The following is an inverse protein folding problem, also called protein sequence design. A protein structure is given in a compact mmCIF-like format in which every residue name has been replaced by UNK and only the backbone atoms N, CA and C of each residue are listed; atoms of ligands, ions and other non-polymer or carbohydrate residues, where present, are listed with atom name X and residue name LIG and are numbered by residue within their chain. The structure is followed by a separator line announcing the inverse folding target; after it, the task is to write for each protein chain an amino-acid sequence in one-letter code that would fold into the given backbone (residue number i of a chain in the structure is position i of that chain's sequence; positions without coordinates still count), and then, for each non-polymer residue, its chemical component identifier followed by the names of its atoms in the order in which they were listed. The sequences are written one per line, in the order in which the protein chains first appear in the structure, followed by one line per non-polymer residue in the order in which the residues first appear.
data_IF_688476446691
#
_entry.id   IF_688476446691
#
_cell.length_a   1.000
_cell.length_b   1.000
_cell.length_c   1.000
_cell.angle_alpha   90.00
_cell.angle_beta   90.00
_cell.angle_gamma   90.00
#
_symmetry.space_group_name_H-M   'P 1'
#
loop_
_entity.id
_entity.type
_entity.pdbx_description
1 polymer ?
#
# COMPACT_ATOMS: atom_id res chain seq x y z
N UNK A 1 17.37 -8.70 -5.61
CA UNK A 1 16.45 -8.29 -6.76
C UNK A 1 16.58 -6.59 -5.79
N UNK A 2 17.02 -5.33 -6.37
CA UNK A 2 17.24 -4.47 -5.61
C UNK A 2 16.18 -3.50 -6.68
N UNK A 3 14.99 -3.74 -6.77
CA UNK A 3 14.28 -2.73 -6.62
C UNK A 3 13.48 -2.03 -5.38
N UNK A 4 14.50 -0.68 -5.69
CA UNK A 4 14.36 1.00 -4.70
C UNK A 4 12.68 0.61 -4.73
N UNK A 5 12.18 0.40 -3.98
CA UNK A 5 10.67 1.07 -3.83
C UNK A 5 10.71 2.35 -3.77
N UNK A 6 10.29 2.99 -5.23
CA UNK A 6 10.66 4.68 -5.43
C UNK A 6 9.75 4.70 -4.45
N UNK A 7 9.85 5.97 -3.88
CA UNK A 7 9.11 6.61 -2.95
C UNK A 7 7.72 7.62 -3.33
N UNK A 8 8.76 8.45 -4.54
CA UNK A 8 7.46 8.72 -5.60
C UNK A 8 6.89 8.13 -5.89
N UNK A 9 6.98 6.49 -6.54
CA UNK A 9 5.89 5.90 -6.78
C UNK A 9 4.92 5.69 -5.37
N UNK A 10 5.29 5.07 -4.45
CA UNK A 10 4.80 5.24 -3.21
C UNK A 10 3.82 6.47 -3.21
N UNK A 11 4.24 7.59 -3.01
CA UNK A 11 3.42 8.54 -3.11
C UNK A 11 2.23 9.02 -3.71
N UNK A 12 2.34 8.22 -5.09
CA UNK A 12 1.28 8.42 -6.10
C UNK A 12 -0.19 7.21 -5.42
N UNK A 13 0.71 5.94 -5.37
CA UNK A 13 -0.12 4.88 -5.14
C UNK A 13 -0.87 5.42 -3.53
N UNK A 14 -0.33 5.92 -2.25
CA UNK A 14 -1.19 6.50 -1.47
C UNK A 14 -2.24 7.29 -2.01
N UNK A 15 -2.40 8.50 -2.56
CA UNK A 15 -3.07 9.35 -3.06
C UNK A 15 -4.34 8.27 -3.64
N UNK A 16 -3.93 7.17 -4.23
CA UNK A 16 -4.86 6.86 -5.40
C UNK A 16 -5.77 5.57 -4.40
N UNK A 17 -5.03 5.15 -3.46
CA UNK A 17 -5.37 4.42 -2.50
C UNK A 17 -6.46 5.11 -1.37
N UNK A 18 -5.76 6.61 -1.03
CA UNK A 18 -6.84 7.35 -0.57
C UNK A 18 -8.62 7.67 -0.97
N UNK A 19 -8.03 7.83 -2.29
CA UNK A 19 -9.43 8.01 -3.11
C UNK A 19 -9.94 6.83 -3.11
N UNK A 20 -9.85 5.91 -3.38
CA UNK A 20 -10.39 4.45 -3.68
C UNK A 20 -11.09 3.84 -2.43
N UNK A 21 -10.14 4.51 -0.90
CA UNK A 21 -10.32 4.19 0.28
C UNK A 21 -10.51 4.88 0.78
N UNK A 22 -11.68 6.13 1.13
CA UNK A 22 -11.68 7.34 2.15
C UNK A 22 -11.07 6.94 3.24
N UNK A 23 -11.64 5.58 4.05
CA UNK A 23 -11.11 5.22 5.50
C UNK A 23 -9.70 5.11 5.62
N UNK A 24 -8.77 4.54 4.61
CA UNK A 24 -7.59 4.79 4.92
C UNK A 24 -6.97 5.96 6.05
N UNK A 25 -6.52 5.94 6.87
CA UNK A 25 -5.80 7.47 7.56
C UNK A 25 -4.34 7.22 6.88
N UNK A 26 -3.87 8.46 6.93
CA UNK A 26 -2.48 8.82 6.57
C UNK A 26 -1.62 7.75 7.03
N UNK A 27 -1.99 7.08 8.50
CA UNK A 27 -0.82 6.54 9.04
C UNK A 27 -0.96 5.25 8.63
N UNK A 28 -2.02 4.53 7.92
CA UNK A 28 -2.06 3.40 7.30
C UNK A 28 -1.86 3.46 6.24
N UNK A 29 -1.71 4.58 5.34
CA UNK A 29 -0.83 4.90 4.44
C UNK A 29 0.79 4.86 4.02
N UNK A 30 0.63 5.06 5.44
CA UNK A 30 2.27 5.75 5.93
C UNK A 30 3.42 4.33 6.07
N UNK A 31 4.41 3.97 5.34
CA UNK A 31 4.86 2.89 5.38
C UNK A 31 6.38 3.38 6.17
N UNK A 32 6.15 2.90 7.56
CA UNK A 32 6.95 2.79 8.70
C UNK A 32 8.22 2.09 8.59
N UNK A 33 8.90 1.76 9.20
CA UNK A 33 10.43 1.22 9.14
C UNK A 33 10.02 -0.47 9.02
N UNK A 34 8.81 -0.84 9.07
CA UNK A 34 8.33 -2.22 8.23
C UNK A 34 8.83 -2.57 7.28
N UNK A 35 9.01 -3.87 7.25
CA UNK A 35 9.37 -4.24 5.79
C UNK A 35 8.09 -3.84 5.06
N UNK A 36 8.15 -4.20 3.63
CA UNK A 36 7.63 -4.07 2.32
C UNK A 36 6.46 -4.91 2.85
N UNK A 37 6.70 -6.31 3.01
CA UNK A 37 5.91 -7.10 3.29
C UNK A 37 4.66 -7.53 4.22
N UNK A 38 5.15 -6.57 5.57
CA UNK A 38 4.52 -5.94 6.44
C UNK A 38 3.36 -5.07 6.55
N UNK A 39 4.17 -3.63 6.03
CA UNK A 39 2.88 -3.06 5.58
C UNK A 39 1.83 -3.40 4.69
N UNK A 40 2.23 -4.43 3.86
CA UNK A 40 1.25 -4.91 2.77
C UNK A 40 0.62 -5.62 3.43
N UNK A 41 0.75 -6.37 4.77
CA UNK A 41 0.08 -7.10 5.03
C UNK A 41 -1.03 -6.50 6.22
N UNK A 42 -0.73 -5.75 6.71
CA UNK A 42 -1.03 -4.93 7.37
C UNK A 42 -2.43 -4.25 6.60
N UNK A 43 -2.41 -3.41 5.57
CA UNK A 43 -2.87 -2.85 4.42
C UNK A 43 -4.31 -3.70 4.12
N UNK A 44 -3.91 -4.69 3.87
CA UNK A 44 -4.49 -5.89 3.41
C UNK A 44 -5.58 -6.50 4.60
N UNK A 45 -5.65 -6.44 5.78
CA UNK A 45 -6.26 -7.10 6.42
C UNK A 45 -7.13 -5.71 6.94
N UNK A 46 -6.96 -4.45 6.37
CA UNK A 46 -7.36 -3.35 6.97
C UNK A 46 -8.38 -3.39 5.91
N UNK A 47 -8.13 -3.52 4.49
CA UNK A 47 -9.15 -3.47 3.22
C UNK A 47 -9.60 -4.30 3.01
N UNK A 48 -9.58 -5.73 4.01
CA UNK A 48 -9.82 -7.29 3.77
C UNK A 48 -10.17 -7.90 2.61
N UNK A 49 -8.99 -7.73 1.78
CA UNK A 49 -8.23 -8.20 0.61
C UNK A 49 -7.03 -8.90 1.11
N UNK A 50 -6.86 -9.85 0.13
CA UNK A 50 -5.52 -10.82 0.28
C UNK A 50 -5.06 -9.88 -0.46
N UNK A 51 -3.23 -10.58 0.10
CA UNK A 51 -1.92 -9.87 -0.16
C UNK A 51 -2.14 -9.71 -1.57
N UNK A 52 -2.35 -10.88 -2.09
CA UNK A 52 -2.77 -11.00 -3.63
C UNK A 52 -3.55 -10.32 -4.37
N UNK A 53 -4.20 -10.07 -3.87
CA UNK A 53 -5.26 -9.10 -4.58
C UNK A 53 -4.68 -7.65 -4.09
N UNK A 54 -4.51 -7.29 -2.97
CA UNK A 54 -3.99 -5.74 -2.67
C UNK A 54 -2.58 -5.65 -3.41
N UNK A 55 -1.93 -6.45 -3.88
CA UNK A 55 -1.08 -6.40 -4.79
C UNK A 55 -1.00 -6.41 -6.24
N UNK A 56 -1.85 -6.81 -6.99
CA UNK A 56 -2.69 -6.76 -8.15
C UNK A 56 -3.52 -5.60 -8.28
N UNK A 57 -4.09 -5.03 -7.39
CA UNK A 57 -5.05 -3.92 -7.09
C UNK A 57 -3.61 -2.92 -7.09
N UNK A 58 -2.84 -2.56 -6.57
CA UNK A 58 -1.78 -1.54 -6.51
C UNK A 58 -0.82 -1.53 -7.90
N UNK A 59 -0.50 -3.06 -7.95
CA UNK A 59 0.03 -2.98 -10.23
C UNK A 59 -1.03 -2.32 -10.73
N UNK A 60 -1.95 -2.13 -10.68
CA UNK A 60 -3.09 -1.56 -11.57
C UNK A 60 -3.27 -0.30 -11.44
N UNK A 61 -3.09 0.51 -10.41
CA UNK A 61 -2.88 2.16 -10.38
C UNK A 61 -1.33 2.49 -10.92
#
# INVERSE_FOLDING_TARGET
MSTDFDINKWNSIQMDLKRKYPQLTNADLMWRHETKEDFFKILAVKLKLSRRELEKMIASL
#
